data_IF_960661007437
#
_entry.id   IF_960661007437
#
_cell.length_a   1.000
_cell.length_b   1.000
_cell.length_c   1.000
_cell.angle_alpha   90.00
_cell.angle_beta   90.00
_cell.angle_gamma   90.00
#
_symmetry.space_group_name_H-M   'P 1'
#
loop_
_entity.id
_entity.type
_entity.pdbx_description
1 polymer ?
#
# COMPACT_ATOMS: atom_id res chain seq x y z
N UNK A 1 -5.52 -6.58 -57.73
CA UNK A 1 -4.85 -5.88 -56.06
C UNK A 1 -5.93 -5.29 -55.83
N UNK A 2 -7.01 -5.67 -54.80
CA UNK A 2 -8.38 -5.03 -54.46
C UNK A 2 -9.50 -5.50 -53.28
N UNK A 3 -8.37 -5.96 -52.42
CA UNK A 3 -9.07 -6.85 -51.29
C UNK A 3 -8.68 -5.76 -49.71
N UNK A 4 -8.26 -5.25 -49.68
CA UNK A 4 -7.37 -4.97 -48.83
C UNK A 4 -7.67 -3.23 -48.08
N UNK A 5 -8.53 -2.54 -48.57
CA UNK A 5 -9.08 -1.20 -48.20
C UNK A 5 -10.49 -1.46 -47.60
N UNK A 6 -11.32 -2.63 -47.60
CA UNK A 6 -12.38 -2.08 -46.52
C UNK A 6 -12.62 -3.08 -45.45
N UNK A 7 -11.29 -3.42 -44.62
CA UNK A 7 -11.11 -3.83 -43.54
C UNK A 7 -10.95 -3.00 -42.07
N UNK A 8 -9.82 -1.92 -42.52
CA UNK A 8 -9.50 -0.67 -42.01
C UNK A 8 -11.02 0.18 -41.39
N UNK A 9 -11.46 0.76 -42.26
CA UNK A 9 -12.89 1.76 -42.03
C UNK A 9 -13.72 1.25 -41.60
N UNK A 10 -13.77 0.02 -41.05
CA UNK A 10 -15.01 -0.64 -39.80
C UNK A 10 -14.22 -0.11 -38.31
N UNK A 11 -13.23 -0.74 -38.18
CA UNK A 11 -11.98 -0.36 -36.92
C UNK A 11 -12.40 1.13 -36.20
N UNK A 12 -12.06 2.54 -37.41
CA UNK A 12 -12.45 3.06 -36.69
C UNK A 12 -13.59 4.40 -36.53
N UNK A 13 -14.58 3.13 -36.85
CA UNK A 13 -16.01 3.76 -36.34
C UNK A 13 -16.39 3.40 -35.01
N UNK A 14 -15.74 1.73 -34.84
CA UNK A 14 -16.31 1.55 -33.87
C UNK A 14 -15.22 2.40 -32.68
N UNK A 15 -14.51 2.60 -32.82
CA UNK A 15 -13.75 3.54 -31.73
C UNK A 15 -13.90 4.98 -31.23
N UNK A 16 -14.73 5.27 -32.37
CA UNK A 16 -15.71 6.60 -32.39
C UNK A 16 -16.81 6.63 -31.04
N UNK A 17 -17.19 5.64 -31.47
CA UNK A 17 -18.78 5.26 -30.47
C UNK A 17 -18.45 5.04 -29.36
N UNK A 18 -17.40 3.73 -29.15
CA UNK A 18 -16.83 3.98 -27.29
C UNK A 18 -16.93 5.43 -26.59
N UNK A 19 -16.20 6.58 -27.37
CA UNK A 19 -16.08 7.71 -26.67
C UNK A 19 -17.33 8.23 -26.70
N UNK A 20 -18.35 8.19 -27.42
CA UNK A 20 -19.63 8.69 -27.19
C UNK A 20 -20.50 8.19 -26.40
N UNK A 21 -20.33 7.17 -25.48
CA UNK A 21 -21.12 6.52 -24.48
C UNK A 21 -20.89 6.96 -22.72
N UNK A 22 -19.67 7.71 -22.58
CA UNK A 22 -19.14 8.19 -21.71
C UNK A 22 -19.82 9.02 -21.04
N UNK A 23 -20.90 10.23 -21.41
CA UNK A 23 -21.36 11.11 -21.37
C UNK A 23 -22.64 10.94 -20.69
N UNK A 24 -23.13 10.59 -20.08
CA UNK A 24 -24.42 11.01 -19.72
C UNK A 24 -24.75 10.59 -18.03
N UNK A 25 -23.47 11.24 -17.58
CA UNK A 25 -23.93 11.82 -16.13
C UNK A 25 -23.90 13.69 -16.73
N UNK A 26 -24.82 14.05 -16.95
CA UNK A 26 -25.62 15.58 -17.34
C UNK A 26 -25.46 16.03 -15.42
N UNK A 27 -24.64 16.31 -14.91
CA UNK A 27 -23.99 16.73 -13.53
C UNK A 27 -23.55 17.79 -14.13
N UNK A 28 -24.54 19.34 -14.00
CA UNK A 28 -23.47 20.33 -14.20
C UNK A 28 -22.98 21.00 -12.80
N UNK A 29 -21.58 20.39 -12.71
CA UNK A 29 -20.60 20.52 -11.65
C UNK A 29 -19.97 21.69 -12.72
N UNK A 30 -19.99 22.91 -11.62
CA UNK A 30 -18.51 23.67 -11.56
C UNK A 30 -18.13 23.60 -11.98
N UNK A 31 -16.73 23.71 -13.10
CA UNK A 31 -15.18 22.62 -12.73
C UNK A 31 -14.23 23.78 -12.16
N UNK A 32 -14.36 23.78 -10.35
CA UNK A 32 -13.59 24.82 -10.40
C UNK A 32 -12.10 24.72 -10.82
N UNK A 33 -11.18 25.90 -11.00
CA UNK A 33 -9.96 25.42 -11.22
C UNK A 33 -8.75 26.45 -10.55
N UNK A 34 -7.77 25.42 -9.87
CA UNK A 34 -7.22 25.89 -8.66
C UNK A 34 -7.49 25.68 -7.27
N UNK A 35 -6.79 25.99 -6.63
CA UNK A 35 -7.01 25.81 -4.96
C UNK A 35 -8.05 26.40 -4.28
N UNK A 36 -7.91 27.29 -4.80
CA UNK A 36 -8.97 28.48 -4.01
C UNK A 36 -10.01 28.25 -4.52
N UNK A 37 -10.58 28.21 -5.71
CA UNK A 37 -11.72 27.35 -6.24
C UNK A 37 -12.39 25.99 -6.18
N UNK A 38 -11.42 25.42 -5.65
CA UNK A 38 -11.74 24.13 -4.59
C UNK A 38 -12.09 24.03 -3.35
N UNK A 39 -11.48 24.88 -2.55
CA UNK A 39 -12.11 25.12 -1.82
C UNK A 39 -12.91 25.49 -1.20
N UNK A 40 -13.38 26.45 -2.08
CA UNK A 40 -14.58 27.46 -2.28
C UNK A 40 -15.97 26.43 -2.34
N UNK A 41 -15.49 25.58 -3.59
CA UNK A 41 -17.02 24.72 -3.98
C UNK A 41 -17.00 23.26 -2.80
N UNK A 42 -15.70 23.22 -2.45
CA UNK A 42 -15.73 22.08 -1.01
C UNK A 42 -16.80 22.87 -0.55
N UNK A 43 -16.42 23.81 0.53
CA UNK A 43 -17.12 24.81 1.63
C UNK A 43 -18.45 25.07 1.71
N UNK A 44 -18.38 25.07 0.33
CA UNK A 44 -20.23 25.51 0.00
C UNK A 44 -21.31 24.45 -0.32
N UNK A 45 -20.41 23.07 -0.92
CA UNK A 45 -21.52 21.70 -1.03
C UNK A 45 -20.93 20.96 0.04
N UNK A 46 -20.09 21.10 1.15
CA UNK A 46 -20.25 20.63 2.64
C UNK A 46 -21.27 21.33 3.51
N UNK A 47 -21.49 22.34 3.12
CA UNK A 47 -22.57 23.23 4.27
C UNK A 47 -23.72 22.48 3.79
N UNK A 48 -24.12 22.63 2.35
CA UNK A 48 -25.42 22.47 1.79
C UNK A 48 -25.71 20.79 1.83
N UNK A 49 -24.50 20.00 2.29
CA UNK A 49 -24.88 18.62 2.36
C UNK A 49 -25.47 18.53 3.62
N UNK A 50 -24.69 19.19 4.58
CA UNK A 50 -25.39 18.98 6.08
C UNK A 50 -26.56 19.74 6.52
N UNK A 51 -26.48 21.26 6.03
CA UNK A 51 -27.74 22.14 7.04
C UNK A 51 -28.96 22.40 5.41
N UNK A 52 -29.10 21.90 4.69
CA UNK A 52 -29.95 22.54 3.58
C UNK A 52 -31.35 21.49 3.73
N UNK A 53 -32.20 22.17 4.09
CA UNK A 53 -33.75 21.10 4.64
C UNK A 53 -34.33 20.24 3.75
N UNK A 54 -33.82 20.05 2.19
CA UNK A 54 -34.29 19.58 0.95
C UNK A 54 -33.34 18.09 1.09
N UNK A 55 -33.57 16.96 1.59
CA UNK A 55 -32.90 16.06 1.38
C UNK A 55 -32.64 15.68 0.27
N UNK A 56 -33.07 15.96 -1.17
CA UNK A 56 -32.76 15.85 -2.74
C UNK A 56 -31.74 17.15 -2.58
N UNK A 57 -31.45 17.91 -1.96
CA UNK A 57 -30.24 18.67 -2.31
C UNK A 57 -29.04 18.28 -1.37
N UNK A 58 -29.57 18.31 -0.26
CA UNK A 58 -28.18 17.26 0.58
C UNK A 58 -27.62 15.83 -0.27
N UNK A 59 -28.60 15.05 -0.82
CA UNK A 59 -28.31 14.42 -1.59
C UNK A 59 -27.29 14.30 -2.33
N UNK A 60 -27.85 15.39 -3.42
CA UNK A 60 -26.90 16.01 -4.56
C UNK A 60 -25.69 16.32 -4.46
N UNK A 61 -25.57 16.92 -3.10
CA UNK A 61 -24.11 17.65 -2.98
C UNK A 61 -23.18 16.50 -2.20
N UNK A 62 -23.67 15.78 -1.33
CA UNK A 62 -22.88 14.47 -1.21
C UNK A 62 -22.22 13.62 -2.75
N UNK A 63 -23.02 13.22 -3.92
CA UNK A 63 -22.60 13.13 -5.03
C UNK A 63 -21.89 13.84 -5.77
N UNK A 64 -22.05 15.92 -5.57
CA UNK A 64 -21.10 16.38 -6.29
C UNK A 64 -19.98 16.66 -5.09
N UNK A 65 -19.63 16.40 -3.90
CA UNK A 65 -18.50 16.28 -2.87
C UNK A 65 -17.28 15.11 -3.31
N UNK A 66 -18.04 14.16 -3.81
CA UNK A 66 -17.27 12.57 -4.39
C UNK A 66 -16.72 12.73 -5.74
N UNK A 67 -17.93 13.56 -6.57
CA UNK A 67 -16.70 13.85 -7.69
C UNK A 67 -15.25 14.59 -7.61
N UNK A 68 -15.87 16.08 -6.53
CA UNK A 68 -14.83 16.98 -6.43
C UNK A 68 -13.36 16.29 -5.52
N UNK A 69 -14.14 15.23 -5.12
CA UNK A 69 -12.83 14.56 -4.50
C UNK A 69 -12.11 13.31 -4.96
N UNK A 70 -12.69 12.85 -5.97
CA UNK A 70 -11.76 12.26 -7.53
C UNK A 70 -11.07 12.81 -8.20
N UNK A 71 -11.33 14.47 -8.22
CA UNK A 71 -10.64 14.95 -9.48
C UNK A 71 -8.90 15.44 -9.22
N UNK A 72 -8.69 15.04 -10.31
CA UNK A 72 -7.16 14.68 -10.58
C UNK A 72 -6.57 16.41 -10.48
N UNK A 73 -7.36 17.59 -10.87
CA UNK A 73 -7.32 18.68 -10.38
C UNK A 73 -7.21 19.28 -9.07
N UNK A 74 -7.54 18.61 -8.13
CA UNK A 74 -8.26 19.35 -6.77
C UNK A 74 -7.08 18.70 -6.37
N UNK A 75 -6.31 20.21 -5.44
CA UNK A 75 -4.97 19.79 -4.62
C UNK A 75 -5.46 18.67 -3.14
N UNK A 76 -6.81 18.74 -3.25
CA UNK A 76 -7.15 18.02 -1.80
C UNK A 76 -7.38 16.54 -2.30
N UNK A 77 -7.33 15.82 -3.30
CA UNK A 77 -7.67 14.86 -3.98
C UNK A 77 -7.96 13.72 -2.44
N UNK A 78 -8.80 13.10 -2.45
CA UNK A 78 -9.42 11.94 -1.31
C UNK A 78 -9.97 11.24 -1.47
N UNK A 79 -9.56 9.87 -2.05
CA UNK A 79 -10.09 9.02 -2.50
C UNK A 79 -11.41 8.34 -1.59
N UNK A 80 -10.53 8.39 -0.21
CA UNK A 80 -11.80 8.05 1.17
C UNK A 80 -12.53 8.53 1.10
N UNK A 81 -12.76 10.10 1.22
CA UNK A 81 -13.37 11.00 1.13
C UNK A 81 -14.43 10.73 0.44
N UNK A 82 -13.90 11.08 -1.30
CA UNK A 82 -14.75 10.64 -1.83
C UNK A 82 -15.82 9.20 -1.82
N UNK A 83 -15.33 8.40 -1.73
CA UNK A 83 -16.36 6.79 -1.26
C UNK A 83 -17.12 7.33 0.05
N UNK A 84 -16.94 7.30 0.74
CA UNK A 84 -17.66 8.21 2.18
C UNK A 84 -18.78 8.99 1.55
N UNK A 85 -18.68 9.80 0.34
CA UNK A 85 -20.02 10.99 -0.07
C UNK A 85 -20.76 10.07 -1.06
N UNK A 86 -19.86 9.10 -1.34
CA UNK A 86 -21.01 7.84 -2.47
C UNK A 86 -21.46 7.26 -1.52
N UNK A 87 -21.34 6.80 -0.59
CA UNK A 87 -21.80 5.99 0.26
C UNK A 87 -23.37 6.99 0.86
N UNK A 88 -22.80 7.97 1.47
CA UNK A 88 -23.84 8.81 2.09
C UNK A 88 -24.93 9.07 0.72
N UNK A 89 -24.85 9.47 -0.43
CA UNK A 89 -25.61 9.52 -1.38
C UNK A 89 -26.02 8.16 -1.84
N UNK A 90 -25.91 7.25 -1.73
CA UNK A 90 -26.62 5.48 -1.92
C UNK A 90 -27.51 5.74 -1.04
N UNK A 91 -27.20 6.27 0.58
CA UNK A 91 -28.33 6.07 1.82
C UNK A 91 -29.40 6.70 1.76
N UNK A 92 -29.16 8.25 0.96
CA UNK A 92 -30.32 8.67 0.98
C UNK A 92 -31.17 9.26 -0.47
N UNK A 93 -30.31 8.53 -1.90
CA UNK A 93 -31.06 8.74 -2.73
C UNK A 93 -30.87 6.72 -3.41
N UNK A 94 -31.55 5.85 -3.06
CA UNK A 94 -31.19 4.64 -3.69
C UNK A 94 -31.62 3.85 -4.73
N UNK A 95 -32.71 4.48 -4.97
CA UNK A 95 -33.79 4.42 -6.56
C UNK A 95 -32.35 4.94 -7.67
N UNK A 96 -32.09 5.93 -7.36
CA UNK A 96 -31.17 6.79 -7.99
C UNK A 96 -29.77 6.44 -8.51
N UNK A 97 -29.18 6.24 -7.15
CA UNK A 97 -28.06 5.47 -7.15
C UNK A 97 -27.99 3.99 -7.70
N UNK A 98 -28.81 3.50 -8.42
CA UNK A 98 -29.29 2.11 -8.75
C UNK A 98 -28.50 2.33 -10.36
N UNK A 99 -28.02 3.70 -10.97
CA UNK A 99 -27.78 3.49 -12.41
C UNK A 99 -26.30 3.01 -12.34
N UNK A 100 -26.07 2.10 -13.35
CA UNK A 100 -24.54 1.41 -13.71
C UNK A 100 -23.40 2.31 -13.01
N UNK A 101 -23.57 3.66 -14.10
CA UNK A 101 -22.12 4.40 -13.59
C UNK A 101 -21.72 4.92 -12.43
N UNK A 102 -22.83 4.70 -11.37
CA UNK A 102 -22.83 5.45 -10.55
C UNK A 102 -22.45 3.63 -9.48
N UNK A 103 -22.75 2.83 -9.85
CA UNK A 103 -22.43 1.69 -9.26
C UNK A 103 -20.98 1.18 -9.50
N UNK A 104 -20.39 1.31 -10.49
CA UNK A 104 -19.31 1.23 -11.10
C UNK A 104 -18.00 1.66 -10.42
N UNK A 105 -18.11 3.17 -10.52
CA UNK A 105 -17.53 4.30 -9.61
C UNK A 105 -17.32 3.82 -7.91
N UNK A 106 -18.28 3.32 -7.69
CA UNK A 106 -18.90 3.36 -5.97
C UNK A 106 -17.93 2.03 -5.99
N UNK A 107 -17.90 1.07 -6.81
CA UNK A 107 -17.09 -0.27 -6.86
C UNK A 107 -15.50 -0.21 -6.65
N UNK A 108 -15.28 0.82 -7.78
CA UNK A 108 -13.71 1.40 -8.11
C UNK A 108 -13.56 1.83 -6.98
N UNK A 109 -14.02 2.88 -6.33
CA UNK A 109 -13.48 3.31 -5.06
C UNK A 109 -13.94 2.75 -4.00
N UNK A 110 -14.57 1.15 -3.76
CA UNK A 110 -13.98 0.50 -2.46
C UNK A 110 -12.94 -0.48 -2.93
N UNK A 111 -12.76 -0.92 -4.03
CA UNK A 111 -11.66 -1.59 -4.19
C UNK A 111 -10.61 -0.76 -4.06
N UNK A 112 -10.30 0.96 -4.11
CA UNK A 112 -9.37 1.67 -4.15
C UNK A 112 -9.06 1.26 -2.79
N UNK A 113 -9.72 1.59 -2.07
CA UNK A 113 -9.77 1.90 -0.34
C UNK A 113 -9.53 0.29 0.24
N UNK A 114 -9.93 -0.65 -0.18
CA UNK A 114 -9.44 -2.29 -0.14
C UNK A 114 -7.85 -2.66 -0.18
N UNK A 115 -7.66 -2.51 -1.68
CA UNK A 115 -6.24 -1.80 -1.72
C UNK A 115 -4.98 -1.20 -1.22
N UNK A 116 -5.84 0.08 -0.63
CA UNK A 116 -4.93 1.06 -0.15
C UNK A 116 -4.70 0.46 1.54
N UNK A 117 -6.01 -0.36 1.68
CA UNK A 117 -5.23 -0.86 3.48
C UNK A 117 -4.72 -2.19 3.67
N UNK A 118 -4.58 -2.93 1.88
CA UNK A 118 -3.81 -4.08 2.02
C UNK A 118 -2.18 -3.84 2.03
N UNK A 119 -2.06 -2.22 1.41
CA UNK A 119 -0.40 -2.00 1.33
C UNK A 119 -0.47 -1.47 1.94
N UNK A 120 -1.31 -0.67 3.05
CA UNK A 120 -0.43 -0.21 4.54
C UNK A 120 -0.10 -1.48 5.12
N UNK A 121 -1.01 -2.57 5.45
CA UNK A 121 -0.85 -3.78 6.42
C UNK A 121 0.14 -4.41 5.63
N UNK A 122 0.52 -4.28 4.61
CA UNK A 122 1.94 -5.40 4.02
C UNK A 122 3.19 -4.09 4.36
N UNK A 123 2.53 -2.85 4.39
CA UNK A 123 4.18 -2.13 4.50
C UNK A 123 4.58 -2.24 6.31
N UNK A 124 2.98 -2.58 7.40
CA UNK A 124 3.76 -2.38 8.81
C UNK A 124 4.06 -4.12 8.99
N UNK A 125 3.92 -4.95 8.30
CA UNK A 125 4.13 -6.18 8.29
C UNK A 125 6.12 -6.30 8.06
N UNK A 126 6.35 -5.67 6.57
CA UNK A 126 7.69 -5.43 6.10
C UNK A 126 8.17 -4.73 6.90
N UNK A 127 7.84 -3.93 7.43
CA UNK A 127 8.85 -3.23 8.82
C UNK A 127 9.08 -4.33 10.37
N UNK A 128 8.63 -4.66 10.15
CA UNK A 128 7.91 -5.97 11.78
C UNK A 128 9.78 -6.81 11.20
N UNK A 129 9.26 -7.67 10.28
CA UNK A 129 10.22 -8.46 9.62
C UNK A 129 11.60 -7.83 9.31
N UNK A 130 11.75 -6.91 8.48
CA UNK A 130 13.04 -6.22 8.68
C UNK A 130 13.70 -5.87 10.56
N UNK A 131 12.84 -5.79 11.49
CA UNK A 131 13.56 -5.38 12.40
C UNK A 131 13.49 -6.95 13.38
N UNK A 132 12.87 -8.07 12.54
CA UNK A 132 13.08 -9.06 13.53
C UNK A 132 14.84 -9.64 12.70
N UNK A 133 14.60 -9.21 11.33
CA UNK A 133 16.33 -9.71 10.64
C UNK A 133 17.32 -9.34 10.97
N UNK A 134 17.26 -8.07 11.42
CA UNK A 134 18.17 -6.99 12.15
C UNK A 134 18.52 -7.60 13.45
N UNK A 135 17.61 -7.74 14.26
CA UNK A 135 17.92 -8.72 15.59
C UNK A 135 18.17 -10.03 15.38
N UNK A 136 17.65 -10.69 14.68
CA UNK A 136 18.45 -12.19 14.18
C UNK A 136 20.01 -11.70 13.71
N UNK A 137 20.40 -11.16 13.38
CA UNK A 137 21.88 -10.70 12.58
C UNK A 137 22.55 -10.40 13.43
N UNK A 138 22.48 -9.54 14.60
CA UNK A 138 22.95 -9.01 15.69
C UNK A 138 23.08 -10.62 16.46
N UNK A 139 21.89 -11.41 17.15
CA UNK A 139 22.55 -12.71 17.56
C UNK A 139 23.08 -13.35 17.09
N UNK A 140 23.22 -13.68 15.63
CA UNK A 140 24.25 -14.47 14.82
C UNK A 140 25.50 -13.96 14.82
N UNK A 141 26.04 -12.43 15.38
CA UNK A 141 27.02 -12.18 15.08
C UNK A 141 27.52 -12.45 16.39
N UNK A 142 27.14 -12.37 17.42
CA UNK A 142 27.00 -12.64 18.89
C UNK A 142 27.61 -14.14 19.17
N UNK A 143 27.17 -15.13 18.59
CA UNK A 143 27.32 -16.22 18.44
C UNK A 143 28.23 -16.50 17.89
N UNK A 144 28.96 -16.34 16.60
CA UNK A 144 29.87 -16.19 15.54
C UNK A 144 31.26 -15.82 16.82
N UNK A 145 30.90 -14.68 17.50
CA UNK A 145 32.23 -14.07 18.00
C UNK A 145 32.40 -15.58 19.66
N UNK A 146 31.35 -15.73 19.70
CA UNK A 146 31.34 -16.65 21.25
C UNK A 146 32.50 -17.93 20.77
N UNK A 147 31.93 -18.07 19.35
CA UNK A 147 32.43 -19.42 18.57
C UNK A 147 33.88 -19.37 18.78
N UNK A 148 34.85 -18.09 17.78
CA UNK A 148 35.62 -17.87 17.87
C UNK A 148 36.59 -18.18 19.24
N UNK A 149 35.66 -17.22 20.06
CA UNK A 149 36.77 -17.34 21.19
C UNK A 149 37.00 -18.68 22.17
N UNK A 150 35.99 -19.47 22.42
CA UNK A 150 36.09 -20.79 22.38
C UNK A 150 36.97 -21.67 21.42
N UNK A 151 37.11 -21.39 20.11
CA UNK A 151 38.15 -22.17 19.07
C UNK A 151 39.32 -21.52 20.29
N UNK A 152 39.88 -20.33 19.96
CA UNK A 152 41.06 -19.82 20.56
C UNK A 152 41.12 -20.61 22.05
N UNK A 153 40.47 -20.67 22.67
CA UNK A 153 40.34 -21.14 24.23
C UNK A 153 40.63 -22.85 24.26
N UNK A 154 39.79 -23.45 23.32
CA UNK A 154 40.07 -24.83 22.33
C UNK A 154 42.09 -25.12 22.36
N UNK A 155 41.70 -24.42 21.26
CA UNK A 155 43.88 -24.01 21.24
C UNK A 155 44.57 -23.97 22.28
N UNK A 156 44.25 -23.17 23.00
CA UNK A 156 45.15 -23.06 24.03
C UNK A 156 45.53 -24.20 25.03
N UNK A 157 44.09 -24.44 25.04
CA UNK A 157 44.03 -26.08 26.27
C UNK A 157 44.48 -27.32 25.62
N UNK A 158 45.09 -27.52 24.04
CA UNK A 158 45.34 -28.54 23.56
C UNK A 158 46.77 -28.16 23.67
N UNK A 159 47.61 -26.75 23.75
CA UNK A 159 48.82 -26.51 24.06
C UNK A 159 49.56 -27.00 25.34
N UNK A 160 48.55 -27.21 25.93
CA UNK A 160 48.78 -27.01 27.47
C UNK A 160 48.64 -28.79 27.60
N UNK A 161 47.85 -28.90 27.38
CA UNK A 161 47.81 -30.51 27.22
C UNK A 161 49.21 -31.07 26.67
N UNK A 162 49.46 -31.18 25.70
CA UNK A 162 50.88 -31.76 25.12
C UNK A 162 51.77 -30.97 26.29
N UNK A 163 52.02 -29.85 26.71
CA UNK A 163 53.16 -29.52 27.28
C UNK A 163 53.19 -30.60 28.81
N UNK A 164 51.93 -30.66 29.28
CA UNK A 164 52.17 -31.80 30.61
C UNK A 164 51.95 -33.00 29.92
N UNK A 165 52.37 -33.63 28.70
CA UNK A 165 52.28 -34.48 28.29
C UNK A 165 54.08 -34.96 28.45
N UNK A 166 54.88 -34.08 28.13
CA UNK A 166 55.68 -34.09 28.18
C UNK A 166 56.78 -33.66 29.23
N UNK A 167 56.04 -33.37 30.11
CA UNK A 167 56.07 -33.35 31.75
C UNK A 167 56.51 -34.88 31.92
N UNK A 168 55.28 -35.15 32.28
CA UNK A 168 55.13 -36.95 32.44
C UNK A 168 56.41 -37.60 32.11
N UNK A 169 55.85 -37.00 30.59
CA UNK A 169 57.46 -38.56 30.01
C UNK A 169 59.06 -38.34 30.67
N UNK A 170 58.62 -37.08 30.84
CA UNK A 170 60.42 -36.54 31.76
C UNK A 170 60.48 -36.90 33.28
N UNK A 171 59.76 -37.05 33.54
CA UNK A 171 59.00 -37.25 35.25
C UNK A 171 59.48 -38.76 35.06
N UNK A 172 58.93 -39.83 34.34
CA UNK A 172 58.80 -40.79 33.88
C UNK A 172 60.25 -41.57 34.07
N UNK A 173 60.82 -40.96 32.95
CA UNK A 173 62.30 -40.94 32.82
C UNK A 173 62.81 -40.83 33.94
N UNK A 174 63.09 -40.06 34.50
CA UNK A 174 64.03 -40.04 35.35
C UNK A 174 63.82 -40.52 36.56
N UNK A 175 62.26 -41.20 37.46
CA UNK A 175 61.93 -42.29 37.81
C UNK A 175 63.01 -43.52 37.49
N UNK A 176 62.92 -43.66 36.05
CA UNK A 176 63.61 -44.86 35.69
C UNK A 176 65.18 -44.75 36.08
N UNK A 177 65.53 -43.79 35.95
CA UNK A 177 67.22 -43.47 36.68
C UNK A 177 67.68 -43.70 37.66
N UNK A 178 66.28 -43.69 38.50
CA UNK A 178 66.68 -43.76 40.24
C UNK A 178 66.02 -44.79 40.93
N UNK A 179 65.37 -46.19 40.22
CA UNK A 179 65.25 -47.31 40.05
C UNK A 179 66.67 -48.55 39.87
#
# INVERSE_FOLDING_TARGET
MGSQFLRVQWCGFFFLLFFAVSCTLNLELKKPKGEEEFSQETSRLEKLAREDPATSVRAKSHLQLAFLYVNSQNPQLNYSRALQEMENYLSMSPAKAQKDDFQNWLAVLKELDRVRKDRKGMGEKNQDLQTQIEKLRISAKKVQEANKNLGDEVVNLQEMIEKLKNLDLQIEKERNLIK
#
